data_IF_924400124130
#
_entry.id   IF_924400124130
#
_cell.length_a   1.000
_cell.length_b   1.000
_cell.length_c   1.000
_cell.angle_alpha   90.00
_cell.angle_beta   90.00
_cell.angle_gamma   90.00
#
_symmetry.space_group_name_H-M   'P 1'
#
loop_
_entity.id
_entity.type
_entity.pdbx_description
1 polymer ?
#
# COMPACT_ATOMS: atom_id res chain seq x y z
N UNK A 1 -12.91 8.14 -25.19
CA UNK A 1 -11.95 6.88 -25.58
C UNK A 1 -10.94 7.44 -24.47
N UNK A 2 -10.17 8.35 -24.60
CA UNK A 2 -9.00 9.02 -23.76
C UNK A 2 -8.89 9.88 -22.22
N UNK A 3 -10.30 10.18 -22.47
CA UNK A 3 -10.70 10.70 -21.08
C UNK A 3 -11.32 9.50 -20.44
N UNK A 4 -11.92 8.44 -20.28
CA UNK A 4 -11.91 7.77 -19.47
C UNK A 4 -11.05 7.04 -18.72
N UNK A 5 -10.12 6.58 -19.73
CA UNK A 5 -8.85 6.03 -18.73
C UNK A 5 -7.99 7.48 -18.04
N UNK A 6 -7.86 8.64 -17.94
CA UNK A 6 -7.49 9.45 -17.31
C UNK A 6 -8.71 9.34 -16.10
N UNK A 7 -10.03 8.98 -15.90
CA UNK A 7 -10.58 8.86 -14.44
C UNK A 7 -10.43 8.19 -14.21
N UNK A 8 -10.52 6.57 -14.64
CA UNK A 8 -10.14 4.94 -14.41
C UNK A 8 -8.90 5.14 -13.55
N UNK A 9 -7.74 5.81 -14.01
CA UNK A 9 -6.56 5.79 -13.31
C UNK A 9 -6.64 6.60 -11.95
N UNK A 10 -7.69 7.69 -12.05
CA UNK A 10 -7.99 8.29 -10.56
C UNK A 10 -8.73 7.88 -9.88
N UNK A 11 -9.88 7.26 -10.42
CA UNK A 11 -10.44 6.76 -9.37
C UNK A 11 -10.01 5.37 -8.91
N UNK A 12 -8.92 4.51 -9.71
CA UNK A 12 -8.28 3.32 -8.59
C UNK A 12 -7.00 4.30 -7.88
N UNK A 13 -6.89 5.43 -8.20
CA UNK A 13 -5.80 5.53 -6.92
C UNK A 13 -6.26 6.32 -6.27
N UNK A 14 -7.47 7.00 -6.35
CA UNK A 14 -7.77 7.65 -5.25
C UNK A 14 -8.44 6.12 -4.13
N UNK A 15 -8.71 5.29 -4.71
CA UNK A 15 -9.07 3.77 -3.97
C UNK A 15 -7.84 3.01 -3.30
N UNK A 16 -7.30 3.40 -4.00
CA UNK A 16 -5.59 2.80 -3.12
C UNK A 16 -5.40 3.77 -2.36
N UNK A 17 -4.99 5.12 -2.37
CA UNK A 17 -4.71 5.98 -1.55
C UNK A 17 -5.22 5.68 -0.08
N UNK A 18 -6.87 5.81 -0.46
CA UNK A 18 -7.88 5.52 1.02
C UNK A 18 -7.77 4.36 1.53
N UNK A 19 -7.25 3.36 0.60
CA UNK A 19 -6.83 1.77 1.60
C UNK A 19 -5.53 1.99 2.45
N UNK A 20 -4.58 2.58 1.79
CA UNK A 20 -3.03 3.30 1.78
C UNK A 20 -3.05 3.87 3.49
N UNK A 21 -4.05 4.81 3.63
CA UNK A 21 -4.51 5.62 5.01
C UNK A 21 -4.99 4.48 5.78
N UNK A 22 -6.09 4.27 5.62
CA UNK A 22 -6.65 2.87 6.55
C UNK A 22 -5.56 1.91 7.17
N UNK A 23 -4.46 1.53 5.94
CA UNK A 23 -3.86 0.74 6.41
C UNK A 23 -3.06 1.10 7.82
N UNK A 24 -2.40 2.16 7.18
CA UNK A 24 -1.68 2.91 7.88
C UNK A 24 -1.97 3.64 9.52
N UNK A 25 -2.93 4.00 9.44
CA UNK A 25 -4.02 4.11 10.04
C UNK A 25 -4.43 2.90 11.54
N UNK A 26 -4.45 1.36 10.87
CA UNK A 26 -4.35 0.50 11.56
C UNK A 26 -3.30 0.02 11.92
N UNK A 27 -2.13 0.15 11.60
CA UNK A 27 -0.53 0.00 12.02
C UNK A 27 0.00 1.26 12.75
N UNK A 28 -0.68 2.41 13.13
CA UNK A 28 -0.34 3.92 14.19
C UNK A 28 -0.89 3.16 15.54
N UNK A 29 -2.57 3.00 15.30
CA UNK A 29 -3.36 2.12 16.52
C UNK A 29 -2.31 0.70 17.52
N UNK A 30 -1.54 0.19 16.32
CA UNK A 30 -0.72 -0.39 17.10
C UNK A 30 0.71 0.04 17.67
N UNK A 31 0.58 0.97 18.54
CA UNK A 31 1.59 0.88 19.50
C UNK A 31 2.66 -0.40 19.35
N UNK A 32 3.50 -0.29 18.97
CA UNK A 32 4.65 -1.15 19.17
C UNK A 32 3.64 -2.94 18.87
N UNK A 33 3.69 -3.65 17.79
CA UNK A 33 3.78 -4.52 18.02
C UNK A 33 5.02 -6.09 17.97
N UNK A 34 6.15 -4.80 17.83
CA UNK A 34 7.63 -5.54 18.04
C UNK A 34 7.79 -6.25 19.07
N UNK A 35 7.88 -7.58 18.71
CA UNK A 35 9.00 -8.44 19.63
C UNK A 35 8.00 -8.35 21.27
N UNK A 36 7.07 -8.24 22.17
CA UNK A 36 6.67 -7.78 23.02
C UNK A 36 6.30 -9.65 24.09
N UNK A 37 5.85 -10.79 23.20
CA UNK A 37 5.34 -11.91 23.88
C UNK A 37 6.63 -12.58 23.32
N UNK A 38 7.76 -12.52 22.17
CA UNK A 38 8.10 -13.90 21.46
C UNK A 38 9.73 -13.75 22.51
N UNK A 39 10.44 -13.14 23.50
CA UNK A 39 11.36 -13.25 23.97
C UNK A 39 10.86 -13.17 25.18
N UNK A 40 10.02 -13.36 25.90
CA UNK A 40 9.91 -13.29 27.10
C UNK A 40 9.70 -14.74 27.95
N UNK A 41 9.45 -15.92 26.40
CA UNK A 41 9.23 -17.36 27.11
C UNK A 41 7.55 -17.93 27.37
N UNK A 42 6.65 -16.98 27.13
CA UNK A 42 5.23 -16.63 27.89
C UNK A 42 4.66 -16.31 26.98
N UNK A 43 4.10 -17.29 26.39
CA UNK A 43 2.92 -17.05 24.78
C UNK A 43 1.25 -16.55 25.79
N UNK A 44 0.95 -15.72 25.89
CA UNK A 44 -0.52 -15.10 25.68
C UNK A 44 -0.42 -14.27 24.92
N UNK A 45 -1.02 -14.66 23.53
CA UNK A 45 -1.57 -13.99 22.09
C UNK A 45 -3.07 -13.27 22.97
N UNK A 46 -3.32 -12.53 23.50
CA UNK A 46 -4.37 -12.10 24.49
C UNK A 46 -5.72 -11.51 22.84
N UNK A 47 -6.83 -12.00 22.99
CA UNK A 47 -7.49 -11.68 22.01
C UNK A 47 -8.11 -10.46 21.05
N UNK A 48 -7.25 -9.35 21.91
CA UNK A 48 -7.22 -8.37 21.30
C UNK A 48 -6.40 -7.66 20.26
N UNK A 49 -4.96 -8.58 20.75
CA UNK A 49 -4.07 -8.02 19.41
C UNK A 49 -4.12 -9.16 18.34
N UNK A 50 -4.96 -10.08 18.52
CA UNK A 50 -4.68 -11.49 17.52
C UNK A 50 -5.89 -10.68 16.28
N UNK A 51 -7.14 -9.87 16.89
CA UNK A 51 -7.57 -9.05 16.29
C UNK A 51 -7.51 -7.91 15.00
N UNK A 52 -6.30 -7.47 15.75
CA UNK A 52 -5.24 -6.08 14.92
C UNK A 52 -4.15 -6.56 14.19
N UNK A 53 -3.98 -7.96 14.04
CA UNK A 53 -2.90 -8.15 12.76
C UNK A 53 -4.19 -8.88 11.95
N UNK A 54 -5.28 -9.16 12.36
CA UNK A 54 -6.12 -9.65 11.41
C UNK A 54 -6.38 -8.80 10.70
N UNK A 55 -7.19 -7.47 11.13
CA UNK A 55 -7.52 -6.00 10.56
C UNK A 55 -6.03 -5.37 9.49
N UNK A 56 -5.17 -5.47 10.44
CA UNK A 56 -4.11 -5.29 9.14
C UNK A 56 -3.63 -5.85 8.01
N UNK A 57 -3.95 -7.53 8.75
CA UNK A 57 -3.92 -8.42 6.98
C UNK A 57 -5.38 -8.43 5.86
N UNK A 58 -6.12 -8.31 6.28
CA UNK A 58 -7.14 -7.97 5.87
C UNK A 58 -6.91 -6.57 4.63
N UNK A 59 -6.59 -5.22 5.40
CA UNK A 59 -6.07 -4.00 4.75
C UNK A 59 -5.10 -3.72 3.74
N UNK A 60 -4.07 -4.66 4.16
CA UNK A 60 -3.01 -4.67 3.67
C UNK A 60 -3.32 -5.34 2.00
N UNK A 61 -3.99 -6.51 1.98
CA UNK A 61 -4.32 -7.61 1.18
C UNK A 61 -5.42 -6.47 0.25
N UNK A 62 -6.23 -5.68 0.92
CA UNK A 62 -7.00 -4.46 -0.14
C UNK A 62 -6.04 -4.46 -0.74
N UNK A 63 -4.92 -3.42 -0.07
CA UNK A 63 -3.69 -2.55 -0.56
C UNK A 63 -3.16 -3.61 -2.00
N UNK A 64 -3.04 -4.72 -1.65
CA UNK A 64 -2.27 -5.49 -2.85
C UNK A 64 -3.27 -5.25 -3.55
N UNK A 65 -4.31 -5.66 -3.58
CA UNK A 65 -5.29 -6.09 -4.88
C UNK A 65 -5.26 -4.51 -5.82
N UNK A 66 -5.47 -3.37 -4.93
CA UNK A 66 -5.74 -2.06 -5.81
C UNK A 66 -4.61 -1.63 -6.14
N UNK A 67 -2.95 -2.20 -5.60
CA UNK A 67 -1.86 -1.60 -5.80
C UNK A 67 -1.79 -2.04 -7.28
N UNK A 68 -1.75 -3.63 -7.46
CA UNK A 68 -1.97 -4.46 -9.08
C UNK A 68 -2.10 -4.06 -9.87
N UNK A 69 -4.10 -3.42 -9.24
CA UNK A 69 -5.25 -2.98 -10.31
C UNK A 69 -4.50 -1.37 -10.60
N UNK A 70 -3.98 -0.11 -9.97
CA UNK A 70 -3.56 0.36 -10.15
C UNK A 70 -2.28 0.37 -11.08
N UNK A 71 -1.49 -0.43 -10.99
CA UNK A 71 0.05 -0.77 -11.62
C UNK A 71 -0.85 -0.95 -13.19
N UNK A 72 -1.81 -2.26 -13.45
CA UNK A 72 -2.39 -2.40 -14.51
C UNK A 72 -2.84 -0.90 -15.51
N UNK A 73 -3.40 -0.44 -14.67
CA UNK A 73 -4.03 0.93 -14.96
C UNK A 73 -3.40 2.35 -15.83
N UNK A 74 -2.38 2.20 -15.10
CA UNK A 74 -0.76 3.19 -15.01
C UNK A 74 -0.07 2.72 -16.21
N UNK A 75 0.12 1.43 -16.53
CA UNK A 75 0.90 0.42 -17.35
C UNK A 75 -0.21 0.88 -18.97
N UNK A 76 -1.40 0.99 -18.81
CA UNK A 76 -2.43 0.85 -20.17
C UNK A 76 -2.57 2.82 -19.98
N UNK A 77 -2.40 3.43 -19.04
CA UNK A 77 -2.29 4.77 -19.65
C UNK A 77 -1.16 5.54 -20.33
N UNK A 78 -0.48 4.35 -19.58
CA UNK A 78 1.63 5.08 -19.61
C UNK A 78 1.57 4.56 -21.63
N UNK A 79 1.33 3.25 -21.86
CA UNK A 79 0.86 3.10 -22.99
C UNK A 79 0.41 3.91 -24.48
N UNK A 80 -1.17 4.13 -23.81
CA UNK A 80 -1.61 5.02 -24.62
C UNK A 80 -0.94 6.53 -24.42
N UNK A 81 -0.18 7.26 -23.71
CA UNK A 81 0.63 8.61 -23.31
C UNK A 81 1.52 8.42 -22.83
N UNK A 82 2.89 7.56 -23.55
CA UNK A 82 4.10 7.55 -23.50
C UNK A 82 4.79 8.96 -23.17
N UNK A 83 5.77 9.07 -21.99
CA UNK A 83 6.48 10.19 -21.13
C UNK A 83 5.74 11.20 -20.14
N UNK A 84 4.14 11.13 -20.28
CA UNK A 84 3.93 11.74 -19.18
C UNK A 84 4.15 11.56 -17.70
N UNK A 85 4.09 9.94 -17.37
CA UNK A 85 4.34 9.85 -16.00
C UNK A 85 5.71 8.83 -15.64
N UNK A 86 6.41 8.62 -14.95
CA UNK A 86 7.19 7.55 -14.79
C UNK A 86 6.56 6.63 -13.82
N UNK A 87 6.37 5.68 -14.35
CA UNK A 87 5.85 4.35 -13.52
C UNK A 87 6.70 3.70 -12.26
N UNK A 88 7.85 3.98 -13.00
CA UNK A 88 9.16 3.23 -12.03
C UNK A 88 9.20 3.12 -10.77
N UNK A 89 9.01 4.66 -9.85
CA UNK A 89 8.70 4.76 -8.73
C UNK A 89 7.92 3.97 -7.83
N UNK A 90 6.63 4.24 -8.40
CA UNK A 90 5.21 3.12 -7.77
C UNK A 90 5.56 1.67 -8.30
N UNK A 91 6.22 0.97 -9.42
CA UNK A 91 6.58 -0.21 -9.67
C UNK A 91 7.79 -0.79 -8.28
N UNK A 92 8.86 0.10 -8.25
CA UNK A 92 9.62 -0.39 -7.81
C UNK A 92 9.33 -0.24 -5.75
N UNK A 93 8.35 0.32 -5.58
CA UNK A 93 8.25 0.50 -4.44
C UNK A 93 7.09 -0.70 -3.95
N UNK A 94 6.27 -0.69 -4.77
CA UNK A 94 5.09 -2.16 -4.74
C UNK A 94 5.61 -3.13 -4.67
N UNK A 95 7.00 -3.66 -5.48
CA UNK A 95 7.25 -4.99 -5.34
C UNK A 95 7.92 -5.10 -4.11
N UNK A 96 8.53 -4.57 -4.16
CA UNK A 96 10.01 -3.67 -2.51
C UNK A 96 8.58 -4.69 -1.08
N UNK A 97 7.61 -3.66 -1.29
CA UNK A 97 6.96 -3.70 -0.39
C UNK A 97 5.96 -5.54 -0.40
N UNK A 98 5.63 -5.72 -1.27
CA UNK A 98 5.04 -7.00 -1.58
C UNK A 98 5.48 -8.62 -1.55
N UNK A 99 6.77 -8.02 -2.14
CA UNK A 99 7.74 -9.57 -2.41
C UNK A 99 8.68 -9.48 -0.84
N UNK A 100 8.92 -8.56 -0.37
CA UNK A 100 10.27 -8.69 0.62
C UNK A 100 9.41 -8.24 2.55
N UNK A 101 8.65 -6.99 2.68
CA UNK A 101 8.24 -6.42 3.21
C UNK A 101 6.26 -6.75 4.31
N UNK A 102 5.99 -7.55 3.42
CA UNK A 102 4.51 -7.44 3.26
C UNK A 102 4.76 -9.18 4.48
N UNK A 103 5.17 -10.01 3.90
CA UNK A 103 5.42 -11.80 4.80
C UNK A 103 6.52 -10.80 6.20
N UNK A 104 7.32 -10.41 5.98
CA UNK A 104 8.39 -10.08 7.47
C UNK A 104 7.22 -9.24 8.31
N UNK A 105 6.08 -8.61 7.65
CA UNK A 105 5.61 -8.07 8.35
C UNK A 105 4.65 -8.47 9.26
N UNK A 106 3.74 -9.37 8.89
CA UNK A 106 2.54 -10.19 9.31
C UNK A 106 3.33 -11.36 9.97
N UNK A 107 4.74 -11.57 9.52
CA UNK A 107 5.40 -12.71 10.42
C UNK A 107 5.65 -12.67 11.66
N UNK A 108 6.74 -11.32 11.50
CA UNK A 108 8.06 -10.80 12.15
C UNK A 108 7.40 -9.41 13.49
N UNK A 109 6.70 -8.64 12.79
CA UNK A 109 5.73 -7.40 13.20
C UNK A 109 6.83 -6.46 13.13
N UNK A 110 7.52 -6.53 11.83
CA UNK A 110 8.61 -5.68 11.25
C UNK A 110 7.29 -4.00 10.76
N UNK A 111 6.76 -3.20 11.78
CA UNK A 111 5.91 -1.99 11.14
C UNK A 111 6.77 -1.33 11.22
N UNK A 112 7.94 -0.63 11.30
CA UNK A 112 8.32 0.70 11.02
C UNK A 112 8.44 0.71 9.24
N UNK A 113 9.39 -0.66 8.74
CA UNK A 113 10.03 -0.70 7.57
C UNK A 113 8.34 -1.02 6.50
N UNK A 114 7.92 -1.77 7.07
CA UNK A 114 6.14 -1.68 5.92
C UNK A 114 5.63 -0.49 5.72
N UNK A 115 5.81 0.39 7.09
CA UNK A 115 5.02 2.07 7.53
C UNK A 115 5.55 2.69 6.39
N UNK A 116 6.67 3.21 6.34
CA UNK A 116 7.90 3.33 5.39
C UNK A 116 7.50 3.79 3.92
N UNK A 117 7.38 2.38 3.90
CA UNK A 117 6.98 1.53 2.04
C UNK A 117 5.59 1.97 1.66
N UNK A 118 4.67 1.73 2.70
CA UNK A 118 2.96 2.08 2.52
C UNK A 118 2.99 3.85 2.18
N UNK A 119 3.91 4.55 2.95
CA UNK A 119 3.83 5.45 3.28
C UNK A 119 4.41 6.65 1.43
N UNK A 120 5.75 5.70 1.08
CA UNK A 120 6.15 5.98 -0.02
C UNK A 120 5.03 5.31 -1.02
N UNK A 121 4.63 4.86 -1.00
CA UNK A 121 3.19 4.28 -2.16
C UNK A 121 2.92 5.03 -2.52
N UNK A 122 2.36 5.33 -1.42
CA UNK A 122 0.91 6.80 -0.96
C UNK A 122 1.10 8.02 -1.72
N UNK A 123 2.55 8.56 -1.57
CA UNK A 123 3.19 9.51 -2.00
C UNK A 123 3.23 9.18 -3.79
N UNK A 124 4.07 8.32 -3.70
CA UNK A 124 3.99 8.32 -5.55
C UNK A 124 2.52 7.93 -5.93
N UNK A 125 1.31 7.29 -4.99
CA UNK A 125 0.00 7.78 -5.83
C UNK A 125 -0.68 8.91 -5.89
N UNK A 126 -0.02 9.81 -5.18
CA UNK A 126 -0.60 11.35 -5.17
C UNK A 126 -0.04 11.53 -6.11
N UNK A 127 1.30 11.59 -6.31
CA UNK A 127 2.26 12.47 -7.55
C UNK A 127 1.63 11.73 -8.57
N UNK A 128 1.10 10.92 -8.95
CA UNK A 128 0.93 10.35 -10.09
C UNK A 128 -0.60 11.36 -10.64
N UNK A 129 -1.25 10.74 -9.30
CA UNK A 129 -2.73 11.52 -9.20
C UNK A 129 -2.60 13.27 -9.81
N UNK A 130 -1.81 14.01 -9.41
CA UNK A 130 -1.61 15.48 -9.40
C UNK A 130 -1.30 15.47 -11.25
N UNK A 131 -0.42 14.43 -11.45
CA UNK A 131 0.31 14.67 -12.57
C UNK A 131 -0.77 14.43 -13.78
N UNK A 132 -1.85 13.78 -13.50
CA UNK A 132 -2.93 13.20 -14.39
C UNK A 132 -3.81 14.73 -14.37
N UNK A 133 -4.29 15.18 -13.16
CA UNK A 133 -5.15 16.47 -13.09
C UNK A 133 -4.10 17.89 -13.73
N UNK A 134 -3.47 17.86 -13.79
CA UNK A 134 -2.57 18.94 -14.68
C UNK A 134 -2.47 18.87 -16.08
N UNK A 135 -2.33 17.29 -16.33
CA UNK A 135 -2.16 17.04 -18.05
C UNK A 135 -3.80 16.73 -18.78
N UNK A 136 -5.09 17.16 -17.73
CA UNK A 136 -6.60 16.71 -18.32
C UNK A 136 -7.03 18.27 -18.42
#
# INVERSE_FOLDING_TARGET
>A
MQQNLSDELIRVGNDLRKALENALSTMDGASNWGLLDLLSGNYYMTYTKYHKIESAEVNLAHVKDLARQFECELETFNQSRPNIIDVKPFHTISHYFFDNLYADFLIQGNIAEAKEALREMMRCTENIIRTINHQS
#
